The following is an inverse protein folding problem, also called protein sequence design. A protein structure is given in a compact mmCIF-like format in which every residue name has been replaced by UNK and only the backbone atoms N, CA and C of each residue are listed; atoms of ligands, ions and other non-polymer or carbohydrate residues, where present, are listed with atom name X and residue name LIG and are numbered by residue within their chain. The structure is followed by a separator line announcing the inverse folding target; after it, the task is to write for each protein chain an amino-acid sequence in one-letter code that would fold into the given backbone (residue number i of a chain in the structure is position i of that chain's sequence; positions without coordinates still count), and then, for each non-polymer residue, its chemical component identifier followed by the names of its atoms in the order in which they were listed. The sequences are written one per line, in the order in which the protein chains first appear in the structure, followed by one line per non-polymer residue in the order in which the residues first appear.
data_IF_311795890917
#
_entry.id   IF_311795890917
#
_cell.length_a   1.000
_cell.length_b   1.000
_cell.length_c   1.000
_cell.angle_alpha   90.00
_cell.angle_beta   90.00
_cell.angle_gamma   90.00
#
_symmetry.space_group_name_H-M   'P 1'
#
loop_
_entity.id
_entity.type
_entity.pdbx_description
1 polymer ?
#
# COMPACT_ATOMS: atom_id res chain seq x y z
N UNK A 1 -6.17 40.78 1.96
CA UNK A 1 -6.59 39.20 1.31
C UNK A 1 -5.15 38.40 2.65
N UNK A 2 -5.61 37.11 3.19
CA UNK A 2 -5.01 35.84 4.21
C UNK A 2 -3.95 35.75 2.98
N UNK A 3 -2.67 35.98 3.87
CA UNK A 3 -1.82 34.73 3.17
C UNK A 3 -2.20 33.20 2.57
N UNK A 4 -1.45 33.05 1.28
CA UNK A 4 -1.66 31.85 1.22
C UNK A 4 -1.47 30.46 1.96
N UNK A 5 -2.59 29.41 1.95
CA UNK A 5 -2.20 28.15 2.02
C UNK A 5 -1.21 27.46 1.48
N UNK A 6 0.12 27.27 2.40
CA UNK A 6 1.18 26.67 1.63
C UNK A 6 1.62 25.13 1.69
N UNK A 7 1.26 24.42 0.83
CA UNK A 7 1.62 22.86 1.06
C UNK A 7 3.13 22.22 -0.04
N UNK A 8 3.74 22.01 0.97
CA UNK A 8 4.79 20.84 0.60
C UNK A 8 4.74 19.51 0.07
N UNK A 9 5.18 19.08 -1.03
CA UNK A 9 5.46 17.51 -1.65
C UNK A 9 6.74 17.38 -0.99
N UNK A 10 7.16 16.18 -0.74
CA UNK A 10 8.45 15.36 -0.22
C UNK A 10 8.65 15.14 -1.81
N UNK A 11 10.57 15.48 -1.88
CA UNK A 11 11.60 15.50 -2.65
C UNK A 11 11.34 14.21 -3.49
N UNK A 12 10.58 12.84 -2.74
CA UNK A 12 11.01 11.82 -3.56
C UNK A 12 9.30 11.40 -4.14
N UNK A 13 8.69 12.38 -4.35
CA UNK A 13 7.85 12.56 -5.61
C UNK A 13 8.48 13.11 -7.17
N UNK A 14 9.57 13.18 -6.79
CA UNK A 14 10.40 13.35 -7.88
C UNK A 14 11.51 12.44 -8.29
N UNK A 15 11.75 11.77 -9.59
CA UNK A 15 12.89 11.29 -9.95
C UNK A 15 14.11 11.95 -9.83
N UNK A 16 15.74 11.57 -9.80
CA UNK A 16 16.81 12.23 -10.18
C UNK A 16 16.82 13.17 -11.56
N UNK A 17 16.30 13.00 -12.38
CA UNK A 17 16.16 13.69 -13.89
C UNK A 17 14.64 14.85 -13.53
N UNK A 18 14.07 14.78 -12.56
CA UNK A 18 12.94 16.00 -12.36
C UNK A 18 11.57 15.39 -12.65
N UNK A 19 11.57 14.25 -13.07
CA UNK A 19 10.55 13.69 -13.91
C UNK A 19 9.81 13.18 -12.49
N UNK A 20 8.45 12.68 -12.87
CA UNK A 20 7.55 12.21 -11.22
C UNK A 20 7.29 10.71 -11.64
N UNK A 21 7.33 10.52 -9.71
CA UNK A 21 7.73 9.19 -9.96
C UNK A 21 6.09 8.04 -10.24
N UNK A 22 5.09 9.44 -10.40
CA UNK A 22 3.99 8.64 -10.43
C UNK A 22 3.58 9.63 -11.97
N UNK A 23 3.39 9.39 -12.79
CA UNK A 23 2.91 9.54 -13.94
C UNK A 23 1.33 10.60 -14.05
N UNK A 24 0.85 9.74 -13.00
CA UNK A 24 -0.69 9.78 -13.42
C UNK A 24 -1.16 10.69 -11.77
N UNK A 25 0.06 11.19 -11.21
CA UNK A 25 -0.39 12.06 -9.75
C UNK A 25 -0.99 13.17 -9.88
N UNK A 26 -2.57 13.40 -9.65
CA UNK A 26 -3.33 14.41 -10.11
C UNK A 26 -3.24 15.54 -9.22
N UNK A 27 -2.40 16.44 -9.40
CA UNK A 27 -2.32 17.58 -8.78
C UNK A 27 -3.44 18.23 -8.96
N UNK A 28 -4.81 18.48 -9.69
CA UNK A 28 -5.40 19.82 -10.44
C UNK A 28 -6.03 20.16 -9.44
N UNK A 29 -6.56 19.43 -8.06
CA UNK A 29 -6.88 19.99 -6.71
C UNK A 29 -6.65 20.64 -5.81
N UNK A 30 -5.04 20.99 -5.91
CA UNK A 30 -4.34 21.79 -5.45
C UNK A 30 -4.27 23.26 -6.58
N UNK A 31 -4.24 22.90 -7.58
CA UNK A 31 -3.72 24.05 -8.38
C UNK A 31 -5.43 24.80 -9.36
N UNK A 32 -6.22 24.04 -8.26
CA UNK A 32 -7.94 24.81 -8.64
C UNK A 32 -8.23 25.35 -7.20
N UNK A 33 -7.50 24.93 -6.22
CA UNK A 33 -8.27 25.49 -5.10
C UNK A 33 -7.56 26.76 -4.54
N UNK A 34 -8.47 27.46 -4.63
CA UNK A 34 -8.38 29.04 -4.30
C UNK A 34 -7.59 29.44 -2.54
N UNK A 35 -6.72 30.02 -3.10
CA UNK A 35 -5.22 30.47 -1.96
C UNK A 35 -4.89 29.36 -1.71
N UNK A 36 -4.64 28.32 -2.50
CA UNK A 36 -3.30 27.50 -2.14
C UNK A 36 -1.84 27.19 -2.96
N UNK A 37 -1.23 27.42 -2.66
CA UNK A 37 0.61 27.34 -3.35
C UNK A 37 1.25 25.82 -3.15
N UNK A 38 1.54 25.81 -3.63
CA UNK A 38 2.41 24.37 -3.67
C UNK A 38 3.79 24.18 -4.31
N UNK A 39 4.46 23.56 -3.76
CA UNK A 39 6.32 23.25 -3.88
C UNK A 39 6.43 21.68 -3.74
N UNK A 40 7.75 21.17 -4.75
CA UNK A 40 8.29 19.95 -4.41
C UNK A 40 9.43 20.22 -3.60
N UNK A 41 9.56 19.70 -2.35
CA UNK A 41 10.83 19.94 -1.58
C UNK A 41 12.09 19.15 -2.31
N UNK A 42 13.30 19.83 -1.87
CA UNK A 42 14.42 19.22 -1.90
C UNK A 42 14.56 17.39 -1.87
N UNK A 43 14.89 16.64 -2.23
CA UNK A 43 15.30 15.69 -1.66
C UNK A 43 16.43 14.98 -0.26
N UNK A 44 15.64 15.08 0.73
CA UNK A 44 16.05 14.67 1.75
C UNK A 44 15.91 14.44 2.84
N UNK A 45 15.93 12.82 2.97
CA UNK A 45 15.82 11.57 4.13
C UNK A 45 16.51 11.52 5.01
N UNK A 46 15.75 11.81 6.36
CA UNK A 46 14.18 12.65 6.43
C UNK A 46 14.44 13.65 6.17
N UNK A 47 12.91 14.08 5.93
CA UNK A 47 12.62 15.85 5.75
C UNK A 47 13.91 17.20 6.46
N UNK A 48 14.11 17.98 6.63
CA UNK A 48 14.38 18.57 7.42
C UNK A 48 13.96 19.97 7.49
N UNK A 49 13.79 20.50 9.15
CA UNK A 49 12.56 21.47 9.49
C UNK A 49 12.82 22.42 8.22
N UNK A 50 14.19 23.13 8.40
CA UNK A 50 14.07 24.27 7.52
C UNK A 50 13.28 23.92 5.94
N UNK A 51 12.97 22.88 5.62
CA UNK A 51 12.73 22.85 4.04
C UNK A 51 11.09 23.21 4.67
N UNK A 52 10.71 22.83 6.01
CA UNK A 52 9.31 23.20 6.03
C UNK A 52 8.72 24.21 6.80
N UNK A 53 9.79 25.40 7.43
CA UNK A 53 9.73 26.59 7.62
C UNK A 53 8.76 27.94 7.38
N UNK A 54 7.95 27.20 6.14
CA UNK A 54 6.98 28.05 5.29
C UNK A 54 6.13 27.67 4.97
N UNK A 55 5.44 26.80 5.15
CA UNK A 55 4.58 25.90 4.73
C UNK A 55 3.36 25.59 5.77
N UNK A 56 2.57 25.15 5.29
CA UNK A 56 1.44 24.87 6.68
C UNK A 56 0.93 23.10 6.77
N UNK A 57 1.08 22.79 5.43
CA UNK A 57 0.79 21.43 4.81
C UNK A 57 1.77 20.91 4.26
N UNK A 58 2.01 18.92 4.80
CA UNK A 58 3.17 18.30 4.01
C UNK A 58 2.37 17.08 2.79
N UNK A 59 2.84 16.87 1.78
CA UNK A 59 2.31 15.84 1.21
C UNK A 59 3.54 14.70 1.13
N UNK A 60 3.11 13.85 2.40
CA UNK A 60 4.40 12.92 2.25
C UNK A 60 4.37 11.16 1.83
N UNK A 61 5.19 11.36 0.71
CA UNK A 61 5.76 9.74 0.03
C UNK A 61 6.10 8.86 0.84
N UNK A 62 7.72 8.97 1.02
CA UNK A 62 8.16 7.83 1.71
C UNK A 62 9.15 8.19 2.37
N UNK A 63 9.59 9.50 2.06
CA UNK A 63 10.96 10.25 3.18
C UNK A 63 10.37 9.50 4.51
N UNK A 64 10.99 10.00 5.75
CA UNK A 64 11.09 10.07 7.14
C UNK A 64 10.72 11.27 7.53
N UNK A 65 9.90 10.93 8.26
CA UNK A 65 9.50 12.75 9.27
C UNK A 65 9.41 12.27 10.69
N UNK A 66 10.71 12.92 11.34
CA UNK A 66 11.22 12.55 12.98
C UNK A 66 11.03 14.16 13.45
N UNK A 67 11.26 14.25 14.39
CA UNK A 67 11.10 15.08 15.67
C UNK A 67 11.90 16.44 15.74
N UNK A 68 12.59 15.84 14.36
CA UNK A 68 13.98 16.63 13.97
C UNK A 68 13.54 17.15 12.94
N UNK A 69 12.39 16.60 12.16
CA UNK A 69 11.90 17.39 10.40
C UNK A 69 11.31 18.76 11.25
N UNK A 70 10.25 19.20 12.28
CA UNK A 70 9.42 20.05 13.20
C UNK A 70 10.20 20.93 13.16
N UNK A 71 9.71 21.93 12.28
CA UNK A 71 10.28 23.41 12.45
C UNK A 71 9.10 24.26 13.46
N UNK A 72 10.68 25.02 14.49
CA UNK A 72 10.20 25.54 16.19
C UNK A 72 9.11 26.92 15.84
N UNK A 73 8.45 27.20 14.64
CA UNK A 73 7.75 28.30 14.31
C UNK A 73 6.39 27.82 14.29
N UNK A 74 5.90 26.10 14.71
CA UNK A 74 4.43 25.34 14.61
C UNK A 74 3.90 26.49 13.60
N UNK A 75 4.37 26.17 11.78
CA UNK A 75 3.15 26.50 11.56
C UNK A 75 3.08 25.30 10.78
N UNK A 76 3.41 24.00 10.55
CA UNK A 76 3.35 23.23 10.05
C UNK A 76 1.96 22.02 10.50
N UNK A 77 0.64 22.43 10.25
CA UNK A 77 -0.40 21.80 10.86
C UNK A 77 -0.88 20.66 10.70
N UNK A 78 -0.43 19.81 8.89
CA UNK A 78 -1.08 18.44 8.99
C UNK A 78 -0.39 17.86 7.57
N UNK A 79 0.07 16.30 8.17
CA UNK A 79 0.82 15.77 7.43
C UNK A 79 -0.28 14.90 6.73
N UNK A 80 -0.31 14.81 4.97
CA UNK A 80 -0.74 13.97 4.37
C UNK A 80 -0.21 12.75 3.57
N UNK A 81 -0.34 11.68 4.15
CA UNK A 81 0.73 10.52 3.89
C UNK A 81 -0.20 9.59 2.91
N UNK A 82 0.93 9.82 1.38
CA UNK A 82 0.43 9.18 0.15
C UNK A 82 0.45 7.80 0.28
N UNK A 83 -0.81 7.03 1.16
CA UNK A 83 -0.28 5.56 1.26
C UNK A 83 -1.07 5.60 2.87
N UNK A 84 -0.88 4.09 3.08
CA UNK A 84 -2.08 3.47 4.55
C UNK A 84 -0.22 3.77 5.63
N UNK A 85 0.52 3.23 5.23
CA UNK A 85 1.62 2.85 5.77
C UNK A 85 1.83 4.05 6.41
N UNK A 86 2.25 4.31 7.70
CA UNK A 86 3.08 5.38 8.30
C UNK A 86 4.18 5.48 9.31
N UNK A 87 4.68 4.56 9.19
CA UNK A 87 5.98 3.58 10.11
C UNK A 87 6.90 4.73 9.85
N UNK A 88 7.26 5.65 8.89
CA UNK A 88 8.18 6.74 8.61
C UNK A 88 8.16 7.77 9.29
N UNK A 89 6.59 8.06 10.32
CA UNK A 89 6.40 9.02 10.57
C UNK A 89 6.52 8.95 12.13
N UNK A 90 7.04 9.84 12.69
CA UNK A 90 7.50 10.49 14.57
C UNK A 90 5.76 10.93 15.07
N UNK A 91 4.76 9.64 15.21
CA UNK A 91 3.62 9.98 15.39
C UNK A 91 3.54 11.16 16.43
N UNK A 92 4.37 10.50 17.98
CA UNK A 92 4.18 10.96 18.90
C UNK A 92 4.95 12.47 19.16
N UNK A 93 5.88 13.06 18.00
CA UNK A 93 6.24 14.28 17.92
C UNK A 93 5.19 15.07 17.35
N UNK A 94 4.60 14.16 16.39
CA UNK A 94 3.31 15.24 15.63
C UNK A 94 2.65 15.61 16.89
N UNK A 95 2.15 14.43 17.88
CA UNK A 95 0.98 15.02 18.20
C UNK A 95 1.40 15.55 19.70
N UNK A 96 2.70 16.22 20.26
CA UNK A 96 3.17 16.98 20.81
C UNK A 96 3.20 17.95 20.40
N UNK A 97 3.28 18.22 18.70
CA UNK A 97 3.58 19.54 18.01
C UNK A 97 1.84 20.30 17.56
N UNK A 98 1.51 19.04 17.82
CA UNK A 98 -0.22 19.72 17.20
C UNK A 98 -0.36 19.30 15.53
N UNK A 99 0.61 18.62 15.12
CA UNK A 99 0.23 18.21 13.55
C UNK A 99 -0.35 16.76 13.39
N UNK A 100 -1.13 17.38 12.76
CA UNK A 100 -2.43 15.92 12.61
C UNK A 100 -2.37 15.01 11.42
N UNK A 101 -1.88 13.38 11.51
CA UNK A 101 -1.89 12.87 10.53
C UNK A 101 -2.66 12.23 9.54
N UNK A 102 -3.20 12.59 8.47
CA UNK A 102 -3.83 11.87 7.62
C UNK A 102 -3.74 10.61 6.65
N UNK A 103 -3.90 9.91 6.53
CA UNK A 103 -3.68 8.74 5.15
C UNK A 103 -4.89 8.31 4.34
N UNK A 104 -4.45 7.91 3.39
CA UNK A 104 -5.01 7.37 1.99
C UNK A 104 -5.76 5.77 2.08
N UNK A 105 -6.08 5.30 2.72
CA UNK A 105 -6.96 4.17 2.83
C UNK A 105 -7.50 3.73 1.62
N UNK A 106 -8.36 4.07 1.45
CA UNK A 106 -9.16 4.10 -0.09
C UNK A 106 -8.59 4.08 -1.35
N UNK A 107 -7.78 4.85 -1.73
CA UNK A 107 -6.61 4.79 -2.85
C UNK A 107 -5.77 3.63 -2.86
N UNK A 108 -5.60 2.82 -1.67
CA UNK A 108 -4.27 1.72 -1.79
C UNK A 108 -5.24 0.21 -2.04
N UNK A 109 -6.80 0.23 -0.82
CA UNK A 109 -7.07 -1.02 -0.80
C UNK A 109 -6.91 -1.66 -2.01
N UNK A 110 -8.03 -1.41 -2.73
CA UNK A 110 -8.18 -2.10 -3.97
C UNK A 110 -7.26 -2.50 -4.94
N UNK A 111 -5.96 -1.30 -4.87
CA UNK A 111 -4.99 -1.89 -6.16
C UNK A 111 -4.18 -2.59 -5.12
N UNK A 112 -4.12 -2.64 -3.88
CA UNK A 112 -2.88 -3.81 -3.46
C UNK A 112 -3.51 -5.14 -3.70
N UNK A 113 -5.22 -5.10 -2.95
CA UNK A 113 -5.98 -6.44 -3.30
C UNK A 113 -5.75 -6.94 -4.25
N UNK A 114 -5.64 -6.05 -5.71
CA UNK A 114 -5.52 -6.96 -7.03
C UNK A 114 -3.94 -7.38 -7.33
N UNK A 115 -2.97 -6.77 -6.85
CA UNK A 115 -1.54 -7.31 -6.77
C UNK A 115 -1.43 -8.48 -5.91
N UNK A 116 -2.02 -8.96 -4.78
CA UNK A 116 -2.00 -10.16 -4.10
C UNK A 116 -2.49 -11.28 -4.94
N UNK A 117 -3.59 -10.85 -5.63
CA UNK A 117 -4.26 -11.61 -6.42
C UNK A 117 -3.61 -12.09 -7.62
N UNK A 118 -3.04 -10.81 -8.61
CA UNK A 118 -2.26 -11.40 -9.25
C UNK A 118 -0.58 -11.98 -9.16
N UNK A 119 -0.13 -12.08 -7.70
CA UNK A 119 0.82 -13.54 -7.49
C UNK A 119 -0.15 -13.99 -6.80
N UNK A 120 -1.26 -14.61 -6.53
CA UNK A 120 -1.75 -15.95 -6.36
C UNK A 120 -1.49 -16.56 -7.64
N UNK A 121 -2.11 -16.24 -8.64
CA UNK A 121 -2.49 -16.40 -10.06
C UNK A 121 -1.01 -16.99 -11.15
N UNK A 122 -0.04 -15.98 -10.50
CA UNK A 122 1.19 -15.91 -10.93
C UNK A 122 2.09 -17.52 -10.50
N UNK A 123 2.21 -17.28 -9.16
CA UNK A 123 2.75 -18.35 -8.25
C UNK A 123 2.08 -19.84 -8.95
N UNK A 124 0.67 -19.59 -8.43
CA UNK A 124 -0.52 -21.07 -9.22
C UNK A 124 -0.35 -20.97 -10.73
N UNK A 125 -0.07 -20.42 -11.51
CA UNK A 125 -0.30 -20.86 -13.06
C UNK A 125 1.18 -21.10 -13.28
N UNK A 126 2.57 -20.98 -12.38
CA UNK A 126 3.60 -21.13 -12.90
C UNK A 126 4.16 -20.36 -14.00
N UNK A 127 3.65 -18.66 -13.67
CA UNK A 127 3.72 -17.86 -14.83
C UNK A 127 5.15 -17.79 -15.08
N UNK A 128 6.10 -17.56 -14.26
CA UNK A 128 7.61 -17.00 -14.86
C UNK A 128 8.24 -18.10 -15.37
N UNK A 129 7.84 -19.39 -14.75
CA UNK A 129 8.63 -20.81 -15.86
C UNK A 129 8.03 -20.71 -17.07
N UNK A 130 6.79 -20.91 -17.41
CA UNK A 130 5.90 -20.87 -18.67
C UNK A 130 6.07 -19.70 -19.46
N UNK A 131 6.70 -18.53 -19.30
CA UNK A 131 7.14 -17.17 -20.14
C UNK A 131 8.41 -17.42 -19.90
N UNK A 132 9.44 -18.78 -19.50
CA UNK A 132 10.89 -18.70 -20.18
C UNK A 132 10.95 -19.77 -21.12
N UNK A 133 9.82 -20.87 -20.93
CA UNK A 133 9.64 -21.89 -21.58
C UNK A 133 9.04 -21.48 -22.99
N UNK A 134 8.20 -20.45 -22.97
CA UNK A 134 7.90 -19.88 -24.19
C UNK A 134 8.58 -19.48 -24.99
N UNK A 135 9.85 -18.60 -24.21
CA UNK A 135 10.31 -18.24 -25.39
C UNK A 135 11.41 -18.72 -25.89
N UNK A 136 11.96 -20.00 -25.23
CA UNK A 136 12.65 -21.01 -25.74
C UNK A 136 12.04 -21.66 -26.80
N UNK A 137 11.17 -21.26 -27.25
CA UNK A 137 9.98 -22.48 -28.25
C UNK A 137 9.98 -23.46 -28.36
N UNK A 138 10.20 -24.16 -29.44
CA UNK A 138 9.77 -26.03 -29.16
C UNK A 138 10.67 -26.23 -28.34
N UNK A 139 11.42 -26.03 -27.54
CA UNK A 139 12.30 -26.55 -26.77
C UNK A 139 11.81 -26.55 -25.37
N UNK A 140 11.17 -25.43 -25.27
CA UNK A 140 10.32 -24.78 -23.78
C UNK A 140 9.20 -25.95 -23.55
N UNK A 141 8.58 -25.93 -25.07
CA UNK A 141 7.15 -26.71 -25.54
C UNK A 141 7.25 -27.71 -25.27
N UNK A 142 8.25 -28.67 -25.51
CA UNK A 142 8.61 -29.74 -25.01
C UNK A 142 8.57 -29.85 -23.35
N UNK A 143 8.96 -29.41 -22.63
CA UNK A 143 8.69 -29.44 -20.98
C UNK A 143 7.94 -28.84 -20.28
N UNK A 144 6.98 -28.59 -20.95
CA UNK A 144 5.38 -28.37 -20.73
C UNK A 144 4.76 -28.69 -19.46
N UNK A 145 4.63 -30.55 -19.33
CA UNK A 145 4.41 -31.29 -18.69
C UNK A 145 4.56 -31.16 -17.49
N UNK A 146 6.67 -30.67 -17.77
CA UNK A 146 6.79 -30.49 -16.23
C UNK A 146 6.33 -29.60 -15.32
N UNK A 147 5.71 -28.43 -15.87
CA UNK A 147 5.10 -27.50 -14.88
C UNK A 147 4.24 -27.00 -15.28
N UNK A 148 3.00 -27.67 -14.70
CA UNK A 148 1.18 -27.94 -14.95
C UNK A 148 1.12 -26.47 -13.78
N UNK A 149 0.51 -25.74 -14.14
CA UNK A 149 -0.42 -25.13 -12.69
C UNK A 149 -0.92 -25.72 -12.00
N UNK A 150 -1.34 -25.09 -10.72
CA UNK A 150 -2.06 -25.75 -9.68
C UNK A 150 -4.04 -24.82 -10.03
N UNK A 151 -4.52 -25.43 -9.62
CA UNK A 151 -6.01 -25.16 -9.99
C UNK A 151 -6.90 -24.59 -8.52
N UNK A 152 -7.36 -23.77 -8.45
CA UNK A 152 -7.39 -22.95 -7.12
C UNK A 152 -8.94 -23.44 -6.45
N UNK A 153 -9.92 -23.93 -7.33
CA UNK A 153 -10.63 -24.39 -6.86
C UNK A 153 -10.30 -25.45 -5.99
N UNK A 154 -11.44 -25.30 -4.87
CA UNK A 154 -11.47 -26.10 -3.47
C UNK A 154 -10.06 -25.80 -2.21
N UNK A 155 -9.01 -25.77 -3.19
CA UNK A 155 -8.09 -25.03 -2.27
C UNK A 155 -8.12 -23.85 -1.42
N UNK A 156 -6.99 -23.99 -0.08
CA UNK A 156 -7.77 -22.90 0.99
C UNK A 156 -6.54 -21.67 0.50
N UNK A 157 -7.03 -20.49 0.50
CA UNK A 157 -5.93 -19.44 0.87
C UNK A 157 -6.22 -18.83 2.64
N UNK A 158 -4.62 -18.91 3.00
CA UNK A 158 -4.90 -18.00 4.27
C UNK A 158 -4.63 -16.87 4.15
N UNK A 159 -5.12 -16.21 5.31
CA UNK A 159 -4.49 -14.69 5.79
C UNK A 159 -4.56 -14.60 6.98
N UNK A 160 -3.24 -13.33 7.12
CA UNK A 160 -2.87 -12.85 8.43
C UNK A 160 -3.24 -11.68 8.62
N UNK A 161 -4.75 -11.59 9.24
CA UNK A 161 -5.18 -10.16 8.95
C UNK A 161 -6.44 -9.99 8.13
N UNK A 162 -7.61 -9.64 8.46
CA UNK A 162 -8.70 -9.06 7.59
C UNK A 162 -8.84 -8.04 7.19
N UNK A 163 -8.45 -7.06 7.47
CA UNK A 163 -8.34 -5.41 8.02
C UNK A 163 -8.56 -4.97 6.28
N UNK A 164 -9.08 -3.85 6.10
CA UNK A 164 -9.37 -3.59 4.90
C UNK A 164 -8.86 -3.81 3.66
N UNK A 165 -7.38 -4.24 3.23
CA UNK A 165 -6.96 -4.78 2.03
C UNK A 165 -7.26 -6.19 2.23
N UNK A 166 -7.24 -6.79 3.65
CA UNK A 166 -7.73 -8.35 3.59
C UNK A 166 -9.11 -8.84 3.59
N UNK A 167 -9.85 -7.82 3.87
CA UNK A 167 -11.79 -8.02 3.19
C UNK A 167 -12.08 -7.33 1.97
N UNK A 168 -11.34 -6.66 1.25
CA UNK A 168 -11.25 -6.53 -0.23
C UNK A 168 -10.74 -7.60 -0.96
N UNK A 169 -9.66 -8.33 -0.57
CA UNK A 169 -8.88 -9.44 -1.56
C UNK A 169 -10.14 -10.03 -1.21
N UNK A 170 -10.87 -10.95 -0.06
CA UNK A 170 -11.58 -11.99 -0.07
C UNK A 170 -13.07 -11.58 -0.71
N UNK A 171 -13.64 -10.43 -1.00
CA UNK A 171 -14.41 -10.12 -1.74
C UNK A 171 -14.04 -10.35 -2.98
N UNK A 172 -12.72 -10.05 -3.95
CA UNK A 172 -12.29 -10.39 -4.97
C UNK A 172 -12.37 -11.71 -5.38
N UNK A 173 -11.88 -12.46 -4.21
CA UNK A 173 -11.04 -13.84 -4.86
C UNK A 173 -12.03 -14.70 -4.93
N UNK A 174 -13.83 -14.28 -4.17
CA UNK A 174 -14.62 -15.37 -4.25
C UNK A 174 -15.24 -16.25 -5.80
N UNK A 175 -14.80 -15.89 -6.92
CA UNK A 175 -15.12 -16.64 -8.09
C UNK A 175 -14.00 -17.43 -8.86
N UNK A 176 -12.76 -17.85 -7.28
CA UNK A 176 -11.87 -19.04 -7.52
C UNK A 176 -12.54 -19.84 -6.80
N UNK A 177 -13.75 -20.03 -5.88
CA UNK A 177 -13.84 -21.11 -5.65
C UNK A 177 -13.15 -21.63 -3.91
N UNK A 178 -12.27 -20.91 -3.54
CA UNK A 178 -11.36 -21.23 -2.76
C UNK A 178 -11.78 -21.28 -1.14
N UNK A 179 -11.82 -22.16 -0.66
CA UNK A 179 -11.82 -21.92 0.87
C UNK A 179 -11.01 -20.66 1.66
N UNK A 180 -11.91 -19.80 2.47
CA UNK A 180 -10.86 -18.73 2.69
C UNK A 180 -11.26 -18.90 4.54
N UNK A 181 -9.83 -18.87 5.00
CA UNK A 181 -9.45 -18.43 6.25
C UNK A 181 -8.98 -17.50 6.70
N UNK A 182 -8.52 -17.14 7.79
CA UNK A 182 -7.93 -16.04 8.24
C UNK A 182 -7.91 -16.33 9.75
N UNK A 183 -6.07 -15.58 10.11
CA UNK A 183 -6.06 -14.99 11.56
C UNK A 183 -5.94 -13.46 11.61
N UNK A 184 -6.93 -13.49 12.38
CA UNK A 184 -6.97 -11.31 13.16
C UNK A 184 -7.66 -11.65 14.65
N UNK A 185 -7.27 -11.05 15.59
CA UNK A 185 -7.67 -10.92 16.99
C UNK A 185 -8.74 -10.21 17.28
N UNK A 186 -8.55 -9.09 16.18
CA UNK A 186 -9.49 -8.25 16.00
C UNK A 186 -10.52 -7.89 15.58
N UNK A 187 -10.53 -8.92 14.68
CA UNK A 187 -11.89 -8.95 13.92
C UNK A 187 -13.34 -9.36 14.69
N UNK A 188 -14.17 -8.63 13.66
CA UNK A 188 -15.64 -9.05 14.04
C UNK A 188 -16.01 -10.18 13.18
N UNK A 189 -16.38 -11.52 13.66
CA UNK A 189 -16.45 -13.15 13.62
C UNK A 189 -17.27 -12.73 12.82
N UNK A 190 -18.46 -11.58 12.63
CA UNK A 190 -20.08 -11.21 11.67
C UNK A 190 -19.49 -10.78 10.75
N UNK A 191 -18.89 -9.75 11.05
CA UNK A 191 -17.93 -9.23 9.36
C UNK A 191 -17.01 -10.80 8.40
N UNK A 192 -16.34 -11.21 9.31
CA UNK A 192 -15.63 -12.37 8.64
C UNK A 192 -16.75 -13.90 8.29
N UNK A 193 -18.16 -13.84 8.46
CA UNK A 193 -18.97 -14.56 8.18
C UNK A 193 -19.51 -14.30 6.88
N UNK A 194 -19.83 -12.78 6.65
CA UNK A 194 -20.25 -11.92 5.64
C UNK A 194 -19.54 -12.07 4.17
N UNK A 195 -17.81 -11.84 4.42
CA UNK A 195 -17.05 -12.43 3.18
C UNK A 195 -17.00 -13.38 3.47
N UNK A 196 -17.06 -14.67 3.83
CA UNK A 196 -17.45 -16.17 3.44
C UNK A 196 -15.69 -16.57 4.48
N UNK A 197 -15.40 -15.83 5.18
CA UNK A 197 -13.84 -16.78 5.52
C UNK A 197 -14.32 -16.80 7.06
N UNK A 198 -13.41 -18.09 7.43
CA UNK A 198 -13.31 -18.33 8.53
C UNK A 198 -12.41 -18.07 9.23
N UNK A 199 -12.85 -17.66 10.91
CA UNK A 199 -11.64 -17.39 11.69
C UNK A 199 -11.18 -19.16 12.33
N UNK A 200 -9.71 -18.44 12.50
CA UNK A 200 -8.76 -19.74 13.10
C UNK A 200 -7.73 -18.91 13.76
N UNK A 201 -6.90 -20.08 14.36
CA UNK A 201 -6.37 -19.40 15.12
C UNK A 201 -4.76 -19.65 14.27
N UNK A 202 -3.64 -19.17 14.58
CA UNK A 202 -2.44 -18.45 14.10
C UNK A 202 -1.56 -19.47 13.14
N UNK A 203 -1.69 -20.37 14.32
CA UNK A 203 -0.88 -22.13 14.09
C UNK A 203 -1.34 -22.89 12.40
N UNK A 204 -3.27 -22.89 13.19
CA UNK A 204 -4.31 -23.33 12.21
C UNK A 204 -3.75 -23.23 10.99
N UNK A 205 -3.68 -21.38 10.64
CA UNK A 205 -3.69 -21.18 9.25
C UNK A 205 -2.04 -21.58 8.29
N UNK A 206 -0.85 -21.90 9.51
CA UNK A 206 0.26 -22.64 9.02
C UNK A 206 -0.33 -23.51 8.27
N UNK A 207 -0.78 -24.31 9.57
CA UNK A 207 -0.98 -26.10 8.97
C UNK A 207 -1.61 -26.17 8.62
N UNK A 208 -2.65 -25.79 7.67
CA UNK A 208 -3.65 -25.95 6.27
C UNK A 208 -2.77 -25.70 5.28
N UNK A 209 -2.14 -25.19 5.32
CA UNK A 209 -1.07 -24.57 4.02
C UNK A 209 -0.14 -25.57 4.00
N UNK A 210 0.64 -25.82 4.99
CA UNK A 210 1.97 -27.24 5.23
C UNK A 210 1.10 -28.55 4.45
N UNK A 211 -0.08 -28.83 4.95
CA UNK A 211 -0.78 -30.57 4.45
C UNK A 211 -1.82 -30.09 3.19
N UNK A 212 -1.47 -29.33 2.71
CA UNK A 212 -2.01 -29.65 1.07
C UNK A 212 -1.31 -29.96 -0.04
N UNK A 213 0.17 -30.39 -0.10
CA UNK A 213 1.31 -31.14 -1.25
C UNK A 213 0.24 -32.55 -1.21
#
# INVERSE_FOLDING_TARGET
MSAPFRVALSGDFRKPDGSPVYADFDLEPLRQAANVEFAYLEPRNPVEADQLADFDALILLAHRFTKDSIHPNGRLAVIARFGVGYDTVDIEACTRAGIALVITPDGVRRPVAVSIITFILALAGKLMVKDRLTREAAAGFAKRGDYMGLGLVGRTLGSIGIGNIGAELFRLIKPFEMRLIAHDPYADPKFAAELGVKLVGLEDVFRVLTSST
#
